data_IF_506982641479
#
_entry.id   IF_506982641479
#
_cell.length_a   1.000
_cell.length_b   1.000
_cell.length_c   1.000
_cell.angle_alpha   90.00
_cell.angle_beta   90.00
_cell.angle_gamma   90.00
#
_symmetry.space_group_name_H-M   'P 1'
#
loop_
_entity.id
_entity.type
_entity.pdbx_description
1 polymer ?
#
# COMPACT_ATOMS: atom_id res chain seq x y z
N UNK A 1 31.99 -37.81 -14.31
CA UNK A 1 32.08 -36.24 -14.06
C UNK A 1 30.81 -35.70 -13.76
N UNK A 2 29.62 -35.48 -12.34
CA UNK A 2 30.28 -34.68 -11.14
C UNK A 2 29.05 -33.04 -11.72
N UNK A 3 28.03 -33.45 -11.41
CA UNK A 3 27.58 -32.93 -9.57
C UNK A 3 27.63 -31.45 -9.69
N UNK A 4 26.43 -31.26 -8.74
CA UNK A 4 26.52 -30.52 -8.57
C UNK A 4 26.14 -28.52 -8.82
N UNK A 5 24.94 -27.59 -8.82
CA UNK A 5 23.85 -27.38 -7.76
C UNK A 5 23.18 -26.43 -7.70
N UNK A 6 22.07 -26.72 -6.74
CA UNK A 6 21.12 -26.06 -7.07
C UNK A 6 21.38 -24.74 -6.90
N UNK A 7 19.87 -23.80 -6.44
CA UNK A 7 19.53 -22.62 -6.02
C UNK A 7 18.12 -22.13 -6.99
N UNK A 8 16.95 -21.63 -6.72
CA UNK A 8 16.73 -21.11 -5.13
C UNK A 8 14.83 -21.70 -5.41
N UNK A 9 15.01 -22.42 -4.01
CA UNK A 9 13.37 -22.31 -3.70
C UNK A 9 12.95 -20.47 -3.63
N UNK A 10 11.90 -20.07 -4.59
CA UNK A 10 11.34 -18.85 -4.79
C UNK A 10 10.46 -18.99 -3.85
N UNK A 11 9.74 -18.50 -2.69
CA UNK A 11 9.06 -18.24 -2.13
C UNK A 11 7.74 -18.52 -3.20
N UNK A 12 6.82 -19.47 -2.69
CA UNK A 12 5.81 -19.55 -2.99
C UNK A 12 5.00 -18.83 -3.10
N UNK A 13 4.65 -17.87 -4.43
CA UNK A 13 3.76 -17.35 -4.48
C UNK A 13 2.40 -18.11 -4.33
N UNK A 14 1.77 -18.16 -3.02
CA UNK A 14 0.55 -18.80 -2.93
C UNK A 14 -0.54 -18.09 -4.03
N UNK A 15 -1.19 -18.81 -4.88
CA UNK A 15 -1.41 -18.23 -6.18
C UNK A 15 -2.65 -17.99 -5.47
N UNK A 16 -3.23 -16.73 -5.49
CA UNK A 16 -4.55 -16.35 -4.91
C UNK A 16 -5.58 -16.70 -5.86
N UNK A 17 -6.60 -17.22 -4.78
CA UNK A 17 -7.90 -18.05 -6.09
C UNK A 17 -8.16 -16.51 -7.30
N UNK A 18 -8.62 -17.07 -8.54
CA UNK A 18 -9.57 -15.83 -9.23
C UNK A 18 -10.49 -15.57 -8.70
N UNK A 19 -11.13 -14.57 -8.93
CA UNK A 19 -12.54 -13.97 -8.43
C UNK A 19 -13.92 -14.60 -9.07
N UNK A 20 -14.80 -14.99 -8.65
CA UNK A 20 -15.79 -15.46 -9.39
C UNK A 20 -16.50 -15.25 -10.41
N UNK A 21 -16.57 -15.50 -11.88
CA UNK A 21 -16.48 -15.04 -12.90
C UNK A 21 -18.28 -15.34 -13.61
N UNK A 22 -18.58 -14.33 -13.93
CA UNK A 22 -20.64 -14.41 -13.75
C UNK A 22 -20.59 -14.05 -15.55
N UNK A 23 -21.36 -15.17 -16.35
CA UNK A 23 -22.05 -14.54 -17.74
C UNK A 23 -23.19 -14.73 -17.55
N UNK A 24 -23.62 -13.45 -17.40
CA UNK A 24 -25.29 -12.87 -17.58
C UNK A 24 -25.61 -13.27 -19.40
N UNK A 25 -27.02 -13.83 -19.23
CA UNK A 25 -27.95 -13.69 -20.45
C UNK A 25 -28.39 -12.68 -21.14
N UNK A 26 -29.08 -12.70 -22.22
CA UNK A 26 -29.40 -11.16 -22.61
C UNK A 26 -30.53 -10.96 -21.73
N UNK A 27 -31.51 -11.33 -21.03
CA UNK A 27 -32.50 -11.23 -20.28
C UNK A 27 -32.16 -10.27 -19.25
N UNK A 28 -30.91 -11.15 -18.59
CA UNK A 28 -30.47 -10.96 -17.54
C UNK A 28 -29.68 -9.33 -17.07
N UNK A 29 -29.18 -9.27 -18.24
CA UNK A 29 -28.62 -8.07 -18.39
C UNK A 29 -29.40 -7.07 -18.74
N UNK A 30 -30.56 -7.33 -19.32
CA UNK A 30 -31.69 -5.99 -19.38
C UNK A 30 -31.79 -5.39 -17.83
N UNK A 31 -31.98 -5.85 -16.95
CA UNK A 31 -32.05 -5.77 -15.19
C UNK A 31 -30.74 -6.17 -14.68
N UNK A 32 -29.78 -5.09 -14.50
CA UNK A 32 -28.40 -5.24 -14.23
C UNK A 32 -28.23 -5.46 -12.66
N UNK A 33 -29.17 -4.50 -11.76
CA UNK A 33 -29.24 -4.87 -10.16
C UNK A 33 -29.89 -6.01 -9.72
N UNK A 34 -31.00 -6.35 -10.93
CA UNK A 34 -31.80 -7.61 -10.19
C UNK A 34 -30.23 -8.29 -10.53
N UNK A 35 -29.66 -8.78 -11.48
CA UNK A 35 -28.30 -9.80 -11.51
C UNK A 35 -27.75 -9.54 -10.46
N UNK A 36 -27.19 -8.31 -10.55
CA UNK A 36 -26.27 -8.37 -9.29
C UNK A 36 -26.67 -8.71 -7.85
N UNK A 37 -28.04 -9.03 -7.83
CA UNK A 37 -28.89 -9.27 -6.35
C UNK A 37 -28.56 -10.80 -6.24
N UNK A 38 -29.16 -11.50 -7.76
CA UNK A 38 -29.22 -12.96 -7.75
C UNK A 38 -27.68 -13.43 -7.53
N UNK A 39 -26.55 -12.79 -7.79
CA UNK A 39 -25.51 -13.61 -8.03
C UNK A 39 -24.40 -12.83 -6.55
N UNK A 40 -25.35 -12.01 -5.62
CA UNK A 40 -24.51 -11.43 -4.73
C UNK A 40 -24.21 -12.66 -3.62
N UNK A 41 -25.27 -13.69 -3.22
CA UNK A 41 -24.53 -14.44 -2.10
C UNK A 41 -23.51 -15.75 -2.26
N UNK A 42 -23.23 -15.58 -3.52
CA UNK A 42 -21.69 -16.32 -4.43
C UNK A 42 -20.74 -14.93 -5.08
N UNK A 43 -20.91 -13.91 -5.02
CA UNK A 43 -19.66 -13.27 -4.73
C UNK A 43 -18.99 -12.03 -3.52
N UNK A 44 -20.25 -12.02 -2.80
CA UNK A 44 -19.78 -11.75 -1.40
C UNK A 44 -18.67 -12.05 -0.29
N UNK A 45 -18.64 -13.14 0.02
CA UNK A 45 -17.45 -13.92 0.50
C UNK A 45 -16.18 -13.82 -0.24
N UNK A 46 -15.88 -13.20 -1.70
CA UNK A 46 -14.91 -12.73 -2.30
C UNK A 46 -13.94 -11.53 -2.10
N UNK A 47 -15.47 -10.67 -1.96
CA UNK A 47 -15.24 -9.27 -2.05
C UNK A 47 -15.35 -8.48 -3.23
N UNK A 48 -14.91 -9.23 -4.44
CA UNK A 48 -14.95 -8.60 -5.33
C UNK A 48 -15.47 -10.03 -6.55
N UNK A 49 -16.06 -9.55 -7.97
CA UNK A 49 -16.69 -10.62 -9.08
C UNK A 49 -16.06 -9.79 -10.29
N UNK A 50 -16.31 -11.17 -11.36
CA UNK A 50 -15.56 -10.40 -12.43
C UNK A 50 -16.99 -10.51 -13.29
N UNK A 51 -17.51 -9.85 -14.12
CA UNK A 51 -19.12 -10.04 -15.12
C UNK A 51 -18.62 -9.90 -16.66
N UNK A 52 -18.72 -10.96 -17.54
CA UNK A 52 -18.51 -10.87 -18.81
C UNK A 52 -19.86 -10.42 -19.44
N UNK A 53 -20.19 -9.34 -20.08
CA UNK A 53 -21.20 -9.08 -21.27
C UNK A 53 -21.63 -10.53 -22.02
N UNK A 54 -23.00 -10.44 -21.94
CA UNK A 54 -23.49 -11.17 -23.12
C UNK A 54 -22.31 -10.67 -24.77
N UNK A 55 -22.72 -11.37 -25.69
CA UNK A 55 -21.84 -11.54 -26.73
C UNK A 55 -21.98 -10.31 -27.84
N UNK A 56 -23.44 -10.07 -27.80
CA UNK A 56 -23.64 -9.01 -28.67
C UNK A 56 -23.73 -7.49 -28.11
N UNK A 57 -23.04 -7.65 -26.70
CA UNK A 57 -23.19 -6.23 -25.96
C UNK A 57 -21.81 -5.27 -26.31
N UNK A 58 -21.62 -4.57 -27.03
CA UNK A 58 -20.56 -3.68 -27.90
C UNK A 58 -20.78 -2.32 -27.81
N UNK A 59 -20.45 -1.54 -26.88
CA UNK A 59 -21.27 -0.49 -26.44
C UNK A 59 -19.77 0.24 -27.31
N UNK A 60 -20.47 1.63 -28.07
CA UNK A 60 -19.12 2.49 -29.09
C UNK A 60 -18.34 3.51 -27.76
N UNK A 61 -16.87 3.57 -28.04
CA UNK A 61 -16.67 4.15 -27.47
C UNK A 61 -16.87 5.90 -27.56
N UNK A 62 -17.33 6.74 -26.62
CA UNK A 62 -17.83 7.88 -27.12
C UNK A 62 -16.24 8.95 -26.86
N UNK A 63 -15.16 8.38 -26.72
CA UNK A 63 -13.79 9.02 -26.26
C UNK A 63 -12.93 9.27 -27.83
N UNK A 64 -13.03 10.24 -28.39
CA UNK A 64 -11.93 10.39 -29.69
C UNK A 64 -10.18 10.59 -28.79
N UNK A 65 -9.80 9.27 -28.65
CA UNK A 65 -8.42 9.32 -28.34
C UNK A 65 -7.53 10.34 -29.09
N UNK A 66 -7.28 10.30 -30.36
CA UNK A 66 -6.66 11.51 -30.63
C UNK A 66 -6.55 12.44 -30.42
N UNK A 67 -7.76 13.04 -29.68
CA UNK A 67 -7.66 14.42 -28.96
C UNK A 67 -7.46 14.71 -27.41
N UNK A 68 -7.77 13.04 -27.14
CA UNK A 68 -7.60 12.95 -25.36
C UNK A 68 -6.49 13.72 -24.65
N UNK A 69 -6.54 14.79 -23.95
CA UNK A 69 -5.42 14.87 -23.46
C UNK A 69 -5.45 14.99 -21.41
N UNK A 70 -4.98 14.58 -21.18
CA UNK A 70 -4.85 14.26 -19.53
C UNK A 70 -3.87 14.44 -19.06
N UNK A 71 -3.38 15.31 -17.70
CA UNK A 71 -2.04 15.10 -17.07
C UNK A 71 -1.96 13.69 -16.39
N UNK A 72 -0.55 13.07 -16.43
CA UNK A 72 -0.18 11.97 -16.21
C UNK A 72 0.62 12.02 -14.49
N UNK A 73 0.33 10.96 -13.67
CA UNK A 73 1.15 11.14 -12.31
C UNK A 73 2.33 9.87 -12.70
N UNK A 74 3.54 10.57 -11.92
CA UNK A 74 4.43 9.24 -11.84
C UNK A 74 4.61 8.46 -10.54
N UNK A 75 4.47 7.56 -10.80
CA UNK A 75 3.90 6.69 -9.62
C UNK A 75 5.79 5.26 -8.97
N UNK A 76 6.15 5.81 -8.36
CA UNK A 76 7.50 5.36 -8.21
C UNK A 76 7.28 3.87 -7.24
N UNK A 77 7.12 2.56 -8.36
CA UNK A 77 7.03 1.28 -7.49
C UNK A 77 7.72 0.96 -5.93
N UNK A 78 8.63 1.26 -5.52
CA UNK A 78 9.71 1.47 -4.82
C UNK A 78 9.10 1.74 -3.15
N UNK A 79 7.99 2.89 -3.60
CA UNK A 79 7.38 3.84 -2.73
C UNK A 79 6.20 3.39 -2.27
N UNK A 80 5.34 2.99 -3.25
CA UNK A 80 3.65 2.19 -2.82
C UNK A 80 3.57 0.94 -1.51
N UNK A 81 4.60 0.82 -1.37
CA UNK A 81 4.81 -0.11 -0.40
C UNK A 81 4.51 0.56 1.13
N UNK A 82 4.94 2.53 0.68
CA UNK A 82 5.18 3.04 1.80
C UNK A 82 3.71 4.34 1.71
N UNK A 83 2.69 3.84 1.69
CA UNK A 83 1.91 4.72 1.44
C UNK A 83 1.42 5.61 2.74
N UNK A 84 1.11 5.01 3.58
CA UNK A 84 0.77 5.18 4.96
C UNK A 84 2.51 5.94 5.72
N UNK A 85 3.14 5.50 5.27
CA UNK A 85 4.07 6.05 5.78
C UNK A 85 4.63 7.41 5.67
N UNK A 86 4.49 7.85 4.57
CA UNK A 86 4.30 9.19 4.56
C UNK A 86 3.67 10.22 5.39
N UNK A 87 2.17 10.18 5.10
CA UNK A 87 1.12 10.56 5.86
C UNK A 87 1.77 10.16 7.42
N UNK A 88 1.85 9.25 7.76
CA UNK A 88 2.13 9.10 9.28
C UNK A 88 3.79 9.86 9.70
N UNK A 89 4.62 10.34 8.56
CA UNK A 89 5.68 10.88 9.15
C UNK A 89 5.23 12.42 9.04
N UNK A 90 4.43 12.94 8.04
CA UNK A 90 3.72 14.12 8.57
C UNK A 90 2.82 14.43 9.84
N UNK A 91 1.92 13.49 9.91
CA UNK A 91 1.16 13.70 10.99
C UNK A 91 2.20 13.45 12.74
N UNK A 92 3.25 13.11 12.60
CA UNK A 92 4.27 12.49 13.84
C UNK A 92 5.28 13.97 13.97
N UNK A 93 5.36 14.69 12.66
CA UNK A 93 5.95 15.70 12.94
C UNK A 93 5.12 16.79 13.50
N UNK A 94 3.97 17.01 12.81
CA UNK A 94 3.11 18.24 13.29
C UNK A 94 2.97 17.84 15.08
N UNK A 95 2.66 16.63 15.44
CA UNK A 95 2.17 16.33 16.61
C UNK A 95 3.95 16.40 17.64
N UNK A 96 4.98 15.86 16.75
CA UNK A 96 5.91 16.45 17.89
C UNK A 96 6.25 17.84 17.81
N UNK A 97 5.75 18.60 16.81
CA UNK A 97 6.02 20.29 16.92
C UNK A 97 5.00 20.65 18.11
N UNK A 98 3.63 20.68 17.88
CA UNK A 98 3.14 20.56 19.02
C UNK A 98 2.88 20.30 20.58
N UNK A 99 3.97 19.66 20.57
CA UNK A 99 4.86 18.27 21.99
C UNK A 99 5.77 19.81 22.43
N UNK A 100 6.70 20.18 21.58
CA UNK A 100 8.31 20.93 21.42
C UNK A 100 7.00 22.39 21.73
N UNK A 101 6.23 22.48 21.57
CA UNK A 101 5.96 24.60 21.39
C UNK A 101 4.85 24.19 23.04
N UNK A 102 4.64 23.28 23.52
CA UNK A 102 4.14 22.84 24.87
C UNK A 102 4.81 23.31 26.02
N UNK A 103 5.93 22.57 25.45
CA UNK A 103 7.17 22.63 26.32
C UNK A 103 8.18 23.73 26.28
N UNK A 104 7.58 24.78 25.59
CA UNK A 104 8.62 26.21 24.95
C UNK A 104 9.37 26.29 24.42
N UNK A 105 9.40 25.43 23.47
CA UNK A 105 10.37 25.16 22.69
C UNK A 105 9.84 24.91 20.94
N UNK A 106 10.70 24.86 19.92
CA UNK A 106 10.28 24.78 18.69
C UNK A 106 10.95 23.55 18.22
N UNK A 107 10.54 23.24 16.89
CA UNK A 107 11.12 22.20 16.14
C UNK A 107 11.88 23.42 15.09
N UNK A 108 13.26 23.38 15.47
CA UNK A 108 14.38 23.57 14.69
C UNK A 108 15.19 22.58 13.60
N UNK A 109 14.77 22.47 12.53
CA UNK A 109 15.04 21.20 11.42
C UNK A 109 16.91 21.43 11.98
N UNK A 110 17.17 22.69 11.62
CA UNK A 110 19.18 22.58 11.84
C UNK A 110 19.51 22.14 13.34
N UNK A 111 19.29 22.34 13.88
CA UNK A 111 18.97 21.33 15.58
C UNK A 111 19.18 20.05 15.54
N UNK A 112 18.50 18.83 14.52
CA UNK A 112 18.54 17.80 14.24
C UNK A 112 19.44 16.78 14.50
N UNK A 113 19.67 15.70 15.14
CA UNK A 113 20.99 15.04 15.52
C UNK A 113 21.39 14.26 14.58
N UNK A 114 22.93 14.90 14.10
CA UNK A 114 23.32 14.50 13.07
C UNK A 114 24.11 12.52 13.39
N UNK A 115 24.40 11.61 12.84
CA UNK A 115 25.45 10.67 13.00
C UNK A 115 25.79 10.33 12.02
N UNK A 116 27.22 10.48 12.17
CA UNK A 116 28.33 10.43 10.54
C UNK A 116 28.02 11.17 9.70
N UNK A 117 27.50 12.86 10.07
CA UNK A 117 27.13 13.67 9.26
C UNK A 117 25.65 13.58 8.20
N UNK A 118 25.17 12.74 8.85
CA UNK A 118 23.80 12.76 8.40
C UNK A 118 22.45 13.29 8.88
N UNK A 119 21.77 13.69 8.86
CA UNK A 119 20.74 14.53 9.42
C UNK A 119 19.92 13.00 9.97
N UNK A 120 19.31 12.53 11.05
CA UNK A 120 18.71 11.48 11.94
C UNK A 120 17.29 12.20 11.45
N UNK A 121 16.27 11.23 10.69
CA UNK A 121 14.64 11.29 10.42
C UNK A 121 14.43 11.01 11.51
N UNK A 122 13.90 11.30 12.89
CA UNK A 122 13.45 11.34 14.01
C UNK A 122 11.89 10.31 14.07
N UNK A 123 11.09 10.61 12.72
CA UNK A 123 10.09 9.95 12.62
C UNK A 123 10.99 8.21 12.40
N UNK A 124 11.72 8.08 11.79
CA UNK A 124 12.55 6.42 11.56
C UNK A 124 12.88 6.42 12.36
N UNK A 125 13.91 6.79 13.11
CA UNK A 125 14.76 6.15 14.68
C UNK A 125 13.41 6.40 15.74
N UNK A 126 12.42 6.66 15.84
CA UNK A 126 10.77 6.48 16.44
C UNK A 126 9.99 5.40 16.17
N UNK A 127 9.74 4.96 14.93
CA UNK A 127 9.32 4.13 14.57
C UNK A 127 10.10 2.64 14.68
N UNK A 128 11.46 2.64 14.56
CA UNK A 128 12.46 1.75 14.59
C UNK A 128 12.75 1.14 16.50
N UNK A 129 12.81 2.74 16.77
CA UNK A 129 12.90 1.83 18.74
C UNK A 129 11.35 1.67 19.19
N UNK A 130 9.89 1.86 18.43
CA UNK A 130 8.76 1.56 19.03
C UNK A 130 8.66 0.05 18.29
N UNK A 131 9.28 -0.26 17.35
CA UNK A 131 8.97 -1.98 16.97
C UNK A 131 10.10 -2.78 18.21
N UNK A 132 10.98 -2.35 18.46
CA UNK A 132 11.87 -2.84 19.03
C UNK A 132 11.55 -2.90 20.93
N UNK A 133 10.10 -2.48 21.20
CA UNK A 133 9.53 -2.79 22.57
C UNK A 133 9.85 -1.16 23.01
N UNK A 134 10.48 0.00 22.57
CA UNK A 134 10.04 1.21 23.12
C UNK A 134 11.93 1.34 23.75
N UNK A 135 12.18 2.71 24.32
CA UNK A 135 13.06 3.02 25.11
C UNK A 135 13.77 1.93 25.92
N UNK A 136 12.66 2.11 26.75
CA UNK A 136 13.46 1.26 28.26
C UNK A 136 14.03 0.17 27.78
N UNK A 137 13.24 -0.75 27.13
CA UNK A 137 13.65 -2.37 26.24
C UNK A 137 15.24 -2.37 25.61
N UNK A 138 15.18 -1.57 25.36
CA UNK A 138 16.57 -1.53 24.39
C UNK A 138 17.50 -0.91 24.88
N UNK A 139 17.40 0.07 25.85
CA UNK A 139 18.37 0.50 26.93
C UNK A 139 18.83 -0.43 27.88
N UNK A 140 18.22 -1.38 28.46
CA UNK A 140 18.07 -2.57 29.19
C UNK A 140 19.20 -3.22 28.34
N UNK A 141 18.86 -4.03 27.21
CA UNK A 141 19.24 -4.89 26.33
C UNK A 141 20.43 -4.55 25.13
N UNK A 142 21.07 -3.24 25.43
CA UNK A 142 22.04 -2.35 24.94
C UNK A 142 21.84 -3.18 23.61
N UNK A 143 20.68 -2.95 22.52
CA UNK A 143 20.53 -2.75 21.34
C UNK A 143 20.42 -2.18 20.33
N UNK A 144 20.98 -0.73 20.97
CA UNK A 144 21.14 0.44 20.24
C UNK A 144 22.20 0.83 18.79
N UNK A 145 22.81 -0.69 18.74
CA UNK A 145 23.61 -0.73 17.67
C UNK A 145 22.48 -1.25 16.32
N UNK A 146 21.70 -2.17 16.79
CA UNK A 146 20.74 -2.50 16.05
C UNK A 146 19.50 -1.49 15.36
N UNK A 147 19.20 -0.48 16.28
CA UNK A 147 18.12 0.69 15.62
C UNK A 147 18.75 1.34 14.60
#
# INVERSE_FOLDING_TARGET
MTSCGGAQEGTAFMSIPSAPTFCPTEDEWEEPLRYLASIRPQAEPYGICKIIPPKGWEPPCALNLSLLKFPTRKQKVHELQHRDFKQAQLDFYEDYDRFLHSQGKQLCKWKYPQFLGKDIDIFVLYRAVKRRGGYESITEQKKWREV
#
